data_IF_085502835229
#
_entry.id   IF_085502835229
#
_cell.length_a   1.000
_cell.length_b   1.000
_cell.length_c   1.000
_cell.angle_alpha   90.00
_cell.angle_beta   90.00
_cell.angle_gamma   90.00
#
_symmetry.space_group_name_H-M   'P 1'
#
loop_
_entity.id
_entity.type
_entity.pdbx_description
1 polymer ?
#
# COMPACT_ATOMS: atom_id res chain seq x y z
N UNK A 1 32.55 -62.25 12.68
CA UNK A 1 32.47 -62.22 10.95
C UNK A 1 31.93 -61.08 10.29
N UNK A 2 33.11 -60.85 10.21
CA UNK A 2 33.38 -60.26 8.50
C UNK A 2 32.48 -60.54 7.47
N UNK A 3 32.21 -59.59 6.59
CA UNK A 3 32.96 -59.02 5.22
C UNK A 3 32.76 -57.49 5.47
N UNK A 4 34.12 -56.74 4.93
CA UNK A 4 34.30 -55.63 4.47
C UNK A 4 34.06 -55.83 2.49
N UNK A 5 33.12 -55.16 1.77
CA UNK A 5 33.40 -54.94 0.75
C UNK A 5 34.07 -53.24 -0.02
N UNK A 6 35.09 -53.21 0.00
CA UNK A 6 35.13 -51.98 -0.80
C UNK A 6 35.12 -52.18 -2.26
N UNK A 7 34.56 -50.97 -2.97
CA UNK A 7 34.80 -50.88 -4.18
C UNK A 7 34.56 -49.64 -4.93
N UNK A 8 36.02 -49.11 -5.29
CA UNK A 8 36.67 -48.22 -5.77
C UNK A 8 36.34 -48.13 -7.49
N UNK A 9 35.66 -47.10 -8.11
CA UNK A 9 35.87 -46.74 -9.03
C UNK A 9 35.99 -45.22 -9.49
N UNK A 10 36.93 -44.81 -10.00
CA UNK A 10 37.45 -44.32 -10.97
C UNK A 10 36.65 -42.67 -11.23
N UNK A 11 37.88 -41.83 -11.30
CA UNK A 11 37.33 -40.38 -12.09
C UNK A 11 37.55 -40.47 -13.29
N UNK A 12 36.72 -39.69 -14.09
CA UNK A 12 37.24 -39.34 -15.73
C UNK A 12 36.56 -37.74 -14.99
N UNK A 13 37.45 -37.25 -15.48
CA UNK A 13 37.69 -35.61 -15.52
C UNK A 13 37.26 -35.20 -17.39
N UNK A 14 36.30 -34.88 -17.74
CA UNK A 14 35.96 -34.39 -18.52
C UNK A 14 35.88 -32.80 -18.32
N UNK A 15 37.42 -31.71 -19.16
CA UNK A 15 36.66 -30.48 -19.48
C UNK A 15 36.68 -30.38 -20.57
N UNK A 16 35.33 -29.57 -20.92
CA UNK A 16 35.22 -28.92 -21.98
C UNK A 16 35.30 -27.68 -21.51
N UNK A 17 36.25 -27.52 -22.50
CA UNK A 17 35.84 -25.73 -22.90
C UNK A 17 34.69 -25.21 -23.91
N UNK A 18 34.09 -24.05 -23.62
CA UNK A 18 32.96 -23.61 -24.42
C UNK A 18 32.43 -22.81 -24.09
N UNK A 19 32.75 -21.43 -24.65
CA UNK A 19 31.83 -20.27 -25.05
C UNK A 19 31.39 -19.59 -23.81
N UNK A 20 31.83 -18.53 -23.25
CA UNK A 20 30.85 -17.24 -23.11
C UNK A 20 29.67 -16.99 -24.26
N UNK A 21 28.38 -17.04 -23.73
CA UNK A 21 27.38 -16.07 -23.87
C UNK A 21 27.01 -15.96 -23.07
N UNK A 22 26.99 -14.50 -22.80
CA UNK A 22 26.33 -13.62 -21.69
C UNK A 22 25.16 -13.10 -21.69
N UNK A 23 23.99 -13.84 -21.74
CA UNK A 23 22.65 -13.53 -21.75
C UNK A 23 22.42 -13.93 -20.29
N UNK A 24 22.31 -12.75 -19.29
CA UNK A 24 21.58 -12.82 -18.16
C UNK A 24 19.85 -13.28 -18.55
N UNK A 25 19.94 -14.29 -18.05
CA UNK A 25 18.34 -14.26 -17.81
C UNK A 25 17.82 -14.10 -16.60
N UNK A 26 17.10 -13.16 -16.65
CA UNK A 26 16.83 -12.79 -15.57
C UNK A 26 15.62 -13.64 -14.93
N UNK A 27 15.87 -14.31 -13.65
CA UNK A 27 15.25 -15.32 -13.30
C UNK A 27 13.41 -14.88 -13.52
N UNK A 28 12.68 -15.81 -14.17
CA UNK A 28 11.22 -15.52 -14.20
C UNK A 28 10.64 -15.84 -12.50
N UNK A 29 10.24 -15.27 -12.07
CA UNK A 29 9.56 -15.28 -11.07
C UNK A 29 8.01 -15.60 -11.39
N UNK A 30 8.34 -17.28 -11.34
CA UNK A 30 7.14 -18.44 -11.71
C UNK A 30 7.24 -18.98 -9.80
N UNK A 31 7.33 -18.69 -9.20
CA UNK A 31 7.11 -19.51 -7.52
C UNK A 31 6.83 -18.11 -6.89
N UNK A 32 5.59 -18.53 -6.04
CA UNK A 32 4.71 -18.26 -5.34
C UNK A 32 3.16 -17.60 -5.19
N UNK A 33 2.41 -18.33 -6.57
CA UNK A 33 1.23 -17.71 -6.67
C UNK A 33 0.14 -19.18 -5.56
N UNK A 34 0.60 -19.85 -5.23
CA UNK A 34 0.00 -21.11 -4.04
C UNK A 34 0.66 -20.73 -3.03
N UNK A 35 1.30 -20.13 -2.99
CA UNK A 35 1.88 -20.04 -1.07
C UNK A 35 1.05 -18.80 -0.65
N UNK A 36 0.37 -17.52 -1.24
CA UNK A 36 -0.32 -16.58 -1.22
C UNK A 36 -1.53 -17.08 -0.75
N UNK A 37 -2.10 -18.18 -1.28
CA UNK A 37 -3.37 -19.01 -1.08
C UNK A 37 -4.00 -19.12 0.44
N UNK A 38 -2.77 -19.41 0.97
CA UNK A 38 -2.66 -20.20 2.83
C UNK A 38 -2.59 -19.08 3.59
N UNK A 39 -2.26 -17.82 3.57
CA UNK A 39 -1.48 -16.97 4.18
C UNK A 39 -3.00 -15.69 4.82
N UNK A 40 -3.25 -15.31 6.15
CA UNK A 40 -4.23 -14.54 6.28
C UNK A 40 -4.14 -13.33 5.14
N UNK A 41 -5.15 -13.17 4.82
CA UNK A 41 -5.41 -12.30 3.94
C UNK A 41 -4.57 -10.92 4.31
N UNK A 42 -3.87 -9.51 4.11
CA UNK A 42 -3.78 -8.19 4.11
C UNK A 42 -5.05 -7.49 4.12
N UNK A 43 -5.58 -7.04 5.59
CA UNK A 43 -6.51 -6.35 5.56
C UNK A 43 -6.47 -4.39 5.27
N UNK A 44 -6.88 -4.29 4.05
CA UNK A 44 -6.31 -2.32 3.75
C UNK A 44 -7.92 -1.72 3.61
N UNK A 45 -7.95 -0.94 4.66
CA UNK A 45 -9.28 -0.02 4.81
C UNK A 45 -8.85 1.41 3.65
N UNK A 46 -9.96 1.83 3.22
CA UNK A 46 -9.34 2.40 2.18
C UNK A 46 -11.50 3.41 2.06
N UNK A 47 -11.70 4.43 1.00
CA UNK A 47 -12.66 5.20 1.13
C UNK A 47 -12.99 6.00 -0.23
N UNK A 48 -13.84 6.53 -0.63
CA UNK A 48 -14.36 6.73 -2.02
C UNK A 48 -13.37 8.16 -2.66
N UNK A 49 -11.78 8.58 -2.15
CA UNK A 49 -11.36 9.58 -2.28
C UNK A 49 -10.86 9.91 -3.49
N UNK A 50 -10.59 10.11 -4.44
CA UNK A 50 -10.84 9.80 -6.11
C UNK A 50 -9.44 9.73 -6.48
N UNK A 51 -8.68 10.37 -5.83
CA UNK A 51 -7.04 9.47 -5.73
C UNK A 51 -6.71 7.65 -5.70
N UNK A 52 -8.17 7.55 -5.19
CA UNK A 52 -7.64 5.80 -4.73
C UNK A 52 -8.50 4.88 -5.51
N UNK A 53 -9.11 5.88 -6.51
CA UNK A 53 -10.09 4.68 -7.31
C UNK A 53 -8.81 3.77 -8.42
N UNK A 54 -7.72 4.18 -8.45
CA UNK A 54 -6.47 2.75 -8.92
C UNK A 54 -6.39 1.85 -8.62
N UNK A 55 -6.41 1.43 -6.89
CA UNK A 55 -6.76 0.27 -6.58
C UNK A 55 -8.38 -0.59 -6.75
N UNK A 56 -9.54 0.27 -6.99
CA UNK A 56 -10.67 -0.29 -7.39
C UNK A 56 -10.04 -0.94 -8.92
N UNK A 57 -9.85 -0.25 -9.74
CA UNK A 57 -8.98 -0.66 -10.55
C UNK A 57 -8.45 -1.68 -10.84
N UNK A 58 -7.34 -1.65 -9.96
CA UNK A 58 -6.20 -3.16 -9.61
C UNK A 58 -7.24 -4.12 -9.38
N UNK A 59 -8.05 -4.32 -8.58
CA UNK A 59 -8.71 -4.86 -7.52
C UNK A 59 -9.78 -5.61 -8.63
N UNK A 60 -10.74 -4.80 -9.53
CA UNK A 60 -11.13 -5.57 -10.76
C UNK A 60 -10.72 -6.04 -11.97
N UNK A 61 -9.41 -5.72 -11.93
CA UNK A 61 -8.27 -6.30 -13.30
C UNK A 61 -8.13 -7.75 -12.61
N UNK A 62 -7.99 -7.85 -11.05
CA UNK A 62 -7.47 -8.87 -10.69
C UNK A 62 -5.66 -9.10 -10.32
N UNK A 63 -5.22 -7.51 -10.56
CA UNK A 63 -3.87 -7.53 -10.73
C UNK A 63 -3.16 -7.82 -9.13
N UNK A 64 -3.33 -7.35 -8.44
CA UNK A 64 -3.39 -8.19 -6.93
C UNK A 64 -2.86 -9.71 -6.46
N UNK A 65 -4.58 -10.20 -7.53
CA UNK A 65 -4.18 -12.05 -7.34
C UNK A 65 -3.13 -12.38 -8.29
N UNK A 66 -2.89 -11.89 -9.11
CA UNK A 66 -1.79 -12.36 -10.47
C UNK A 66 -0.31 -11.68 -9.85
N UNK A 67 -0.32 -10.34 -8.74
CA UNK A 67 1.07 -10.70 -8.11
C UNK A 67 1.09 -11.57 -6.98
N UNK A 68 0.03 -12.17 -6.76
CA UNK A 68 0.14 -13.32 -5.78
C UNK A 68 0.15 -13.01 -4.32
N UNK A 69 -0.65 -11.24 -4.20
CA UNK A 69 -1.33 -10.78 -3.33
C UNK A 69 -2.54 -11.19 -2.42
N UNK A 70 -2.35 -11.79 -0.93
CA UNK A 70 -3.82 -12.05 -0.84
C UNK A 70 -3.74 -10.69 0.19
N UNK A 71 -4.97 -9.37 -0.52
CA UNK A 71 -5.21 -8.29 -0.12
C UNK A 71 -6.92 -8.49 0.26
N UNK A 72 -6.90 -8.49 1.45
CA UNK A 72 -8.77 -7.86 1.25
C UNK A 72 -9.09 -6.25 1.76
N UNK A 73 -9.40 -5.63 0.69
CA UNK A 73 -9.70 -3.91 0.41
C UNK A 73 -11.35 -3.94 0.99
N UNK A 74 -11.20 -3.37 2.49
CA UNK A 74 -12.76 -3.02 3.19
C UNK A 74 -12.59 -1.52 2.98
N UNK A 75 -13.89 -1.05 1.93
CA UNK A 75 -14.56 0.22 2.44
C UNK A 75 -15.37 0.67 3.57
N UNK A 76 -14.74 1.89 4.04
CA UNK A 76 -15.01 2.67 5.01
C UNK A 76 -15.40 4.28 5.28
N UNK A 77 -16.37 4.84 5.47
CA UNK A 77 -15.92 6.57 5.36
C UNK A 77 -14.64 6.79 5.98
N UNK A 78 -14.22 7.69 5.84
CA UNK A 78 -12.54 8.16 6.08
C UNK A 78 -12.09 8.38 7.29
N UNK A 79 -12.71 8.68 8.18
CA UNK A 79 -12.41 8.75 10.12
C UNK A 79 -12.63 7.53 10.71
N UNK A 80 -13.47 6.75 9.73
CA UNK A 80 -13.94 5.55 10.45
C UNK A 80 -13.00 4.79 9.96
N UNK A 81 -12.34 4.46 8.84
CA UNK A 81 -10.87 3.93 8.74
C UNK A 81 -9.79 3.97 9.59
N UNK A 82 -9.65 5.65 9.78
CA UNK A 82 -8.79 5.61 10.83
C UNK A 82 -8.56 5.12 12.11
N UNK A 83 -9.97 5.56 12.39
CA UNK A 83 -10.67 5.02 13.90
C UNK A 83 -10.07 3.00 13.65
N UNK A 84 -10.66 2.18 12.69
CA UNK A 84 -10.46 0.52 12.49
C UNK A 84 -8.98 0.51 12.55
N UNK A 85 -8.42 1.32 12.26
CA UNK A 85 -6.75 0.98 11.72
C UNK A 85 -6.58 1.90 13.20
N UNK A 86 -6.43 2.05 13.96
CA UNK A 86 -6.00 2.41 15.63
C UNK A 86 -6.80 1.46 16.42
N UNK A 87 -7.74 0.82 15.99
CA UNK A 87 -8.14 -0.20 16.86
C UNK A 87 -7.47 -1.46 16.81
N UNK A 88 -6.66 -1.71 15.70
CA UNK A 88 -6.07 -2.52 15.39
C UNK A 88 -7.32 -3.70 14.33
N UNK A 89 -7.43 -3.08 13.50
CA UNK A 89 -8.97 -4.26 12.97
C UNK A 89 -8.39 -3.99 11.68
N UNK A 90 -7.17 -3.30 10.82
CA UNK A 90 -7.05 -3.20 9.55
C UNK A 90 -5.20 -3.20 10.01
N UNK A 91 -4.90 -4.47 8.74
CA UNK A 91 -3.39 -4.08 9.08
C UNK A 91 -2.32 -2.70 7.95
N UNK A 92 -3.41 -2.57 7.27
CA UNK A 92 -3.41 -0.89 6.34
C UNK A 92 -3.78 0.03 6.08
N UNK A 93 -3.93 1.12 6.05
CA UNK A 93 -5.14 2.01 5.74
C UNK A 93 -4.94 3.44 4.66
N UNK A 94 -5.62 3.50 4.06
CA UNK A 94 -5.60 4.52 2.64
C UNK A 94 -5.70 5.82 3.61
N UNK A 95 -4.24 6.97 3.41
CA UNK A 95 -4.51 8.22 4.54
C UNK A 95 -3.67 9.27 4.03
N UNK A 96 -4.19 10.13 4.41
CA UNK A 96 -3.42 11.39 4.03
C UNK A 96 -2.40 11.69 4.97
N UNK A 97 -0.54 11.91 4.61
CA UNK A 97 0.52 12.64 5.25
C UNK A 97 0.06 12.96 6.64
N UNK A 98 -0.97 14.37 6.57
CA UNK A 98 -1.61 14.90 7.80
C UNK A 98 -2.26 14.26 8.47
N UNK A 99 -3.31 13.41 8.38
CA UNK A 99 -4.00 12.37 8.82
C UNK A 99 -3.38 11.18 10.06
N UNK A 100 -2.16 10.83 9.12
CA UNK A 100 -1.44 9.87 9.34
C UNK A 100 -0.72 10.64 10.51
N UNK A 101 -0.13 11.82 10.66
CA UNK A 101 0.60 12.66 12.08
C UNK A 101 -0.77 13.36 13.21
N UNK A 102 -1.77 13.05 12.49
CA UNK A 102 -2.82 13.03 13.47
C UNK A 102 -3.13 11.83 14.28
N UNK A 103 -3.33 11.00 13.79
CA UNK A 103 -3.37 9.46 14.26
C UNK A 103 -1.89 8.62 14.88
N UNK A 104 -0.83 9.43 14.99
CA UNK A 104 0.47 9.07 14.90
C UNK A 104 0.26 9.91 16.74
N UNK A 105 -0.45 11.04 16.62
CA UNK A 105 -0.19 11.77 17.89
C UNK A 105 -1.51 11.48 19.00
N UNK A 106 -2.17 10.61 18.42
CA UNK A 106 -3.56 9.96 19.23
C UNK A 106 -2.91 8.80 19.71
N UNK A 107 -1.68 8.04 19.25
CA UNK A 107 -0.73 7.26 20.15
C UNK A 107 -0.62 6.01 19.15
N UNK A 108 -1.51 5.78 17.84
CA UNK A 108 -1.37 5.09 16.73
C UNK A 108 -0.14 5.56 15.46
N UNK A 109 1.45 4.74 15.73
CA UNK A 109 2.06 5.24 14.76
C UNK A 109 1.54 3.84 13.48
N UNK A 110 2.21 5.05 12.52
CA UNK A 110 1.79 4.06 11.53
C UNK A 110 2.68 4.45 10.57
N UNK A 111 3.46 3.40 9.86
CA UNK A 111 4.49 3.69 9.03
C UNK A 111 4.32 3.78 7.54
N UNK A 112 4.15 5.44 6.44
CA UNK A 112 4.26 5.14 5.10
C UNK A 112 4.97 4.21 4.65
N UNK A 113 4.05 3.37 3.45
CA UNK A 113 5.04 2.49 2.91
C UNK A 113 5.07 3.14 1.32
N UNK A 114 3.84 3.72 0.58
CA UNK A 114 3.79 4.22 -0.42
C UNK A 114 2.99 5.36 -0.44
N UNK A 115 3.17 6.53 -1.67
CA UNK A 115 2.64 7.34 -1.86
C UNK A 115 1.77 6.84 -3.13
N UNK A 116 0.44 6.84 -2.84
CA UNK A 116 -0.45 7.08 -3.68
C UNK A 116 -0.87 7.87 -5.18
N UNK A 117 -0.89 9.52 -4.36
CA UNK A 117 -1.32 10.40 -5.27
C UNK A 117 -0.57 11.26 -4.67
N UNK A 118 -0.59 12.51 -4.98
CA UNK A 118 -0.45 13.83 -4.47
C UNK A 118 -0.97 15.06 -4.58
N UNK A 119 -1.55 15.69 -3.80
CA UNK A 119 -2.73 16.99 -4.36
C UNK A 119 -1.68 18.21 -5.59
N UNK A 120 -1.51 18.78 -6.45
CA UNK A 120 -1.09 19.96 -7.27
C UNK A 120 -1.87 20.53 -6.98
N UNK A 121 -2.87 21.08 -6.41
CA UNK A 121 -3.52 22.65 -6.57
C UNK A 121 -4.89 21.94 -6.71
N UNK A 122 -5.30 20.63 -6.78
CA UNK A 122 -6.75 19.81 -6.22
C UNK A 122 -7.45 20.51 -5.13
N UNK A 123 -6.71 20.39 -3.76
CA UNK A 123 -7.51 20.66 -2.47
C UNK A 123 -7.69 22.44 -2.68
N UNK A 124 -9.10 22.89 -2.69
CA UNK A 124 -9.90 23.92 -2.63
C UNK A 124 -10.56 24.07 -1.48
N UNK A 125 -11.27 25.49 -1.21
CA UNK A 125 -11.96 25.88 -0.99
C UNK A 125 -12.91 26.40 -1.75
N UNK A 126 -14.60 25.35 -1.64
CA UNK A 126 -15.77 26.35 -2.49
C UNK A 126 -16.14 26.95 -1.34
N UNK A 127 -16.67 27.96 -1.66
CA UNK A 127 -17.38 29.51 -1.49
C UNK A 127 -18.31 29.44 -2.50
N UNK A 128 -19.27 30.22 -1.85
CA UNK A 128 -20.58 31.06 -2.50
C UNK A 128 -20.36 32.34 -2.89
N UNK A 129 -20.94 32.61 -4.12
CA UNK A 129 -20.71 34.08 -4.48
C UNK A 129 -21.25 35.08 -3.75
N UNK A 130 -19.61 35.98 -3.99
CA UNK A 130 -19.68 37.52 -3.01
C UNK A 130 -18.98 36.85 -1.91
N UNK A 131 -18.12 35.58 -1.89
CA UNK A 131 -16.40 35.31 -1.22
C UNK A 131 -15.53 35.04 -2.26
N UNK A 132 -14.86 35.85 -2.18
CA UNK A 132 -13.71 35.79 -3.03
C UNK A 132 -11.98 35.59 -2.81
N UNK A 133 -11.85 36.13 -1.00
CA UNK A 133 -10.91 35.92 -0.50
C UNK A 133 -10.91 35.49 0.73
N UNK A 134 -9.71 35.27 1.51
CA UNK A 134 -10.24 34.13 2.52
C UNK A 134 -10.25 35.19 3.82
N UNK A 135 -10.55 36.99 3.45
CA UNK A 135 -10.60 37.24 4.64
C UNK A 135 -12.18 37.68 4.26
N UNK A 136 -13.00 37.34 3.30
CA UNK A 136 -14.12 37.33 3.24
C UNK A 136 -15.32 36.23 4.03
N UNK A 137 -14.21 35.20 4.29
CA UNK A 137 -14.45 34.25 5.13
C UNK A 137 -14.78 33.92 6.51
N UNK A 138 -14.22 35.67 7.47
CA UNK A 138 -14.19 35.70 8.56
C UNK A 138 -16.17 36.24 8.59
N UNK A 139 -16.03 35.03 10.17
CA UNK A 139 -17.49 35.30 10.57
C UNK A 139 -18.58 34.25 9.71
N UNK A 140 -17.72 33.58 8.70
CA UNK A 140 -19.01 32.59 7.64
C UNK A 140 -18.73 31.19 8.70
N UNK A 141 -19.65 30.35 8.45
CA UNK A 141 -19.34 29.16 8.94
C UNK A 141 -18.91 28.30 7.97
N UNK A 142 -18.05 27.43 7.85
CA UNK A 142 -17.21 26.43 7.07
C UNK A 142 -17.80 24.96 7.58
N UNK A 143 -17.87 24.53 6.35
CA UNK A 143 -17.57 22.89 6.18
C UNK A 143 -16.09 21.80 6.29
N UNK A 144 -16.33 21.36 7.02
CA UNK A 144 -14.70 20.67 7.43
C UNK A 144 -15.11 19.37 8.34
N UNK A 145 -13.69 18.47 7.92
CA UNK A 145 -13.75 17.41 8.70
C UNK A 145 -12.77 17.78 10.38
N UNK A 146 -13.48 17.75 10.92
CA UNK A 146 -12.83 18.54 12.46
C UNK A 146 -11.78 17.41 12.42
N UNK A 147 -10.55 18.63 13.41
CA UNK A 147 -9.63 16.97 13.21
C UNK A 147 -8.72 16.81 12.50
N UNK A 148 -8.89 16.66 10.97
CA UNK A 148 -8.35 15.94 9.89
C UNK A 148 -7.89 17.43 8.78
N UNK A 149 -7.18 17.16 8.32
CA UNK A 149 -5.99 17.78 7.54
C UNK A 149 -6.85 19.12 6.80
N UNK A 150 -7.98 19.06 6.39
CA UNK A 150 -9.06 20.36 5.73
C UNK A 150 -8.73 20.83 6.87
N UNK A 151 -9.27 20.83 7.97
CA UNK A 151 -9.03 21.54 9.33
C UNK A 151 -8.06 22.46 9.57
N UNK A 152 -6.53 21.57 9.52
CA UNK A 152 -5.49 22.04 9.79
C UNK A 152 -4.96 23.24 8.39
N UNK A 153 -5.65 22.67 7.35
CA UNK A 153 -5.23 24.06 6.34
C UNK A 153 -6.20 24.90 6.85
N UNK A 154 -7.57 25.31 7.26
CA UNK A 154 -8.15 26.06 7.72
C UNK A 154 -7.46 27.28 8.39
N UNK A 155 -6.53 26.59 9.87
CA UNK A 155 -6.24 26.71 10.77
C UNK A 155 -4.86 27.26 11.13
N UNK A 156 -3.95 27.34 9.55
CA UNK A 156 -3.16 28.23 9.37
C UNK A 156 -2.87 29.28 8.72
#
# INVERSE_FOLDING_TARGET
MIKKVLLSVSILSAVVLGGCDNTAKVPEAKQDAQAAANTKPITIGYSDWPGWVAWQVAIEKGWLKEAGLNVEFKWFDYSASLSAFSANQLDAVLVTNGDNLVTASGGTQGMMIMATDYSAGNDVIIAKEGINTIQDLKGKSIGVEKGLVDHLLLAT
#
